data_IF_004192628479
#
_entry.id   IF_004192628479
#
_cell.length_a   1.000
_cell.length_b   1.000
_cell.length_c   1.000
_cell.angle_alpha   90.00
_cell.angle_beta   90.00
_cell.angle_gamma   90.00
#
_symmetry.space_group_name_H-M   'P 1'
#
loop_
_entity.id
_entity.type
_entity.pdbx_description
1 polymer ?
#
# COMPACT_ATOMS: atom_id res chain seq x y z
N UNK A 1 -8.07 66.73 -2.59
CA UNK A 1 -6.72 66.67 -1.67
C UNK A 1 -6.34 65.11 -1.59
N UNK A 2 -4.63 64.67 -1.34
CA UNK A 2 -4.24 63.52 -1.44
C UNK A 2 -3.07 63.30 -0.22
N UNK A 3 -3.34 62.80 1.35
CA UNK A 3 -2.15 62.88 1.92
C UNK A 3 -1.51 61.55 1.47
N UNK A 4 -0.42 61.88 2.38
CA UNK A 4 0.86 60.98 1.77
C UNK A 4 0.84 60.19 2.33
N UNK A 5 1.60 58.93 1.83
CA UNK A 5 2.24 57.24 2.27
C UNK A 5 3.41 57.87 3.89
N UNK A 6 3.13 57.07 4.73
CA UNK A 6 4.39 57.19 5.52
C UNK A 6 5.42 55.76 5.59
N UNK A 7 6.60 56.31 4.54
CA UNK A 7 7.54 55.30 4.25
C UNK A 7 8.54 55.17 5.40
N UNK A 8 8.06 54.54 6.30
CA UNK A 8 9.41 53.85 7.24
C UNK A 8 10.93 53.78 6.92
N UNK A 9 11.72 54.19 6.87
CA UNK A 9 12.88 53.27 6.40
C UNK A 9 13.43 52.55 7.31
N UNK A 10 13.99 51.70 6.68
CA UNK A 10 14.35 50.12 7.56
C UNK A 10 15.86 50.78 8.73
N UNK A 11 15.31 49.80 9.81
CA UNK A 11 16.11 50.26 10.77
C UNK A 11 17.60 49.30 10.61
N UNK A 12 18.50 50.45 10.54
CA UNK A 12 19.59 50.00 10.71
C UNK A 12 20.08 49.34 12.09
N UNK A 13 20.32 47.94 11.76
CA UNK A 13 21.05 47.10 12.86
C UNK A 13 22.00 48.10 13.70
N UNK A 14 22.63 47.68 14.97
CA UNK A 14 23.70 48.33 15.46
C UNK A 14 24.69 47.31 15.12
N UNK A 15 26.13 47.67 15.16
CA UNK A 15 27.17 47.39 14.73
C UNK A 15 26.98 46.33 15.75
N UNK A 16 27.20 45.76 17.19
CA UNK A 16 27.22 45.10 17.83
C UNK A 16 26.50 44.26 17.38
N UNK A 17 25.01 44.35 16.77
CA UNK A 17 23.90 43.67 16.58
C UNK A 17 24.90 42.45 15.37
N UNK A 18 25.49 43.16 14.46
CA UNK A 18 26.25 42.18 13.43
C UNK A 18 27.20 41.48 13.94
N UNK A 19 27.67 42.09 14.74
CA UNK A 19 29.06 41.64 15.44
C UNK A 19 28.87 40.36 16.11
N UNK A 20 27.58 40.26 17.19
CA UNK A 20 26.93 39.05 17.62
C UNK A 20 26.19 38.03 16.87
N UNK A 21 25.85 37.98 15.35
CA UNK A 21 25.56 37.13 14.80
C UNK A 21 26.38 36.69 14.20
N UNK A 22 27.33 37.37 13.68
CA UNK A 22 28.71 37.09 12.97
C UNK A 22 29.58 35.71 14.07
N UNK A 23 29.63 36.32 15.33
CA UNK A 23 30.30 35.57 16.28
C UNK A 23 29.39 34.33 16.81
N UNK A 24 28.22 34.42 16.99
CA UNK A 24 26.99 33.00 16.67
C UNK A 24 27.00 32.35 15.45
N UNK A 25 27.68 32.25 14.04
CA UNK A 25 28.09 31.72 13.06
C UNK A 25 29.54 30.59 13.48
N UNK A 26 30.19 31.54 13.59
CA UNK A 26 31.70 30.49 13.96
C UNK A 26 31.55 29.69 14.54
N UNK A 27 31.05 30.15 16.01
CA UNK A 27 30.85 28.95 17.34
C UNK A 27 29.91 27.86 16.78
N UNK A 28 29.32 27.44 15.50
CA UNK A 28 28.53 26.29 14.71
C UNK A 28 29.41 25.87 13.24
N UNK A 29 30.66 26.54 13.38
CA UNK A 29 31.71 25.63 12.17
C UNK A 29 33.00 25.54 12.74
N UNK A 30 32.98 25.79 14.06
CA UNK A 30 33.91 25.14 14.90
C UNK A 30 33.94 23.43 15.76
N UNK A 31 33.43 22.87 15.14
CA UNK A 31 32.50 21.72 15.47
C UNK A 31 32.80 20.56 14.39
N UNK A 32 34.09 20.36 13.96
CA UNK A 32 34.55 19.17 13.22
C UNK A 32 35.74 18.83 13.81
N UNK A 33 36.38 17.87 13.72
CA UNK A 33 37.28 16.67 13.92
C UNK A 33 38.35 16.84 14.76
N UNK A 34 37.99 16.02 16.10
CA UNK A 34 39.18 15.12 16.72
C UNK A 34 38.84 14.11 17.45
N UNK A 35 39.06 12.54 17.12
CA UNK A 35 39.53 11.87 18.40
C UNK A 35 39.23 10.53 17.41
N UNK A 36 40.71 9.98 17.28
CA UNK A 36 41.68 8.82 17.18
C UNK A 36 40.98 7.34 17.07
N UNK A 37 41.46 6.54 16.21
CA UNK A 37 42.13 5.71 15.72
C UNK A 37 42.74 4.98 16.65
N UNK A 38 43.37 3.34 16.53
CA UNK A 38 43.88 2.51 17.05
C UNK A 38 43.03 1.77 18.25
N UNK A 39 42.90 0.39 18.40
CA UNK A 39 43.72 -0.63 17.63
C UNK A 39 43.34 -2.34 17.89
N UNK A 40 43.58 -3.32 17.23
CA UNK A 40 43.77 -4.77 17.49
C UNK A 40 42.86 -5.62 18.15
N UNK A 41 42.39 -7.04 17.92
CA UNK A 41 42.95 -7.92 17.99
C UNK A 41 41.72 -9.15 18.19
N UNK A 42 41.43 -10.44 17.69
CA UNK A 42 40.91 -11.77 18.17
C UNK A 42 39.85 -12.09 18.43
N UNK A 43 39.35 -12.94 17.41
CA UNK A 43 39.12 -13.95 16.99
C UNK A 43 37.94 -15.04 17.60
N UNK A 44 37.07 -15.85 17.39
CA UNK A 44 37.32 -17.17 16.32
C UNK A 44 35.99 -17.16 15.98
N UNK A 45 35.62 -17.60 14.67
CA UNK A 45 34.68 -18.30 13.50
C UNK A 45 34.26 -18.61 12.37
N UNK A 46 35.28 -19.69 11.97
CA UNK A 46 35.79 -19.80 10.73
C UNK A 46 34.94 -20.85 10.41
N UNK A 47 33.86 -20.31 9.18
CA UNK A 47 33.11 -21.73 8.20
C UNK A 47 33.27 -21.44 6.75
N UNK A 48 34.42 -21.10 6.14
CA UNK A 48 34.98 -22.10 5.12
C UNK A 48 34.32 -21.20 3.38
N UNK A 49 34.14 -20.20 3.48
CA UNK A 49 33.37 -19.94 1.65
C UNK A 49 34.70 -19.81 0.93
N UNK A 50 35.47 -19.30 1.31
CA UNK A 50 36.77 -18.71 0.24
C UNK A 50 37.89 -18.94 -0.36
N UNK A 51 37.59 -20.45 -0.52
CA UNK A 51 38.78 -21.01 -1.68
C UNK A 51 37.80 -21.80 -2.57
N UNK A 52 36.46 -21.25 -3.35
CA UNK A 52 36.08 -21.52 -4.22
C UNK A 52 36.32 -20.99 -5.54
N UNK A 53 37.21 -19.89 -5.54
CA UNK A 53 37.27 -18.85 -6.53
C UNK A 53 38.42 -19.80 -7.49
N UNK A 54 39.19 -20.33 -6.95
CA UNK A 54 40.26 -20.47 -7.58
C UNK A 54 40.14 -22.23 -8.59
N UNK A 55 39.12 -23.11 -8.04
CA UNK A 55 39.28 -24.05 -8.54
C UNK A 55 38.16 -24.31 -9.89
N UNK A 56 36.89 -22.91 -9.57
CA UNK A 56 35.81 -22.58 -11.05
C UNK A 56 36.73 -23.16 -12.76
N UNK A 57 37.73 -22.63 -12.82
CA UNK A 57 38.35 -22.19 -14.03
C UNK A 57 38.88 -23.53 -14.90
N UNK A 58 38.73 -25.13 -14.06
CA UNK A 58 39.00 -26.37 -14.61
C UNK A 58 38.07 -27.01 -15.33
N UNK A 59 37.08 -26.92 -14.56
CA UNK A 59 35.64 -27.83 -15.32
C UNK A 59 35.09 -27.17 -16.31
N UNK A 60 34.92 -25.71 -16.45
CA UNK A 60 34.19 -24.92 -18.24
C UNK A 60 35.27 -25.32 -19.28
N UNK A 61 36.29 -25.03 -18.75
CA UNK A 61 37.61 -25.35 -19.93
C UNK A 61 37.57 -27.05 -20.43
N UNK A 62 37.18 -28.00 -19.23
CA UNK A 62 37.20 -29.48 -19.62
C UNK A 62 35.87 -29.58 -20.83
N UNK A 63 34.99 -29.00 -19.98
CA UNK A 63 33.50 -29.57 -20.63
C UNK A 63 33.28 -28.86 -22.14
N UNK A 64 34.00 -27.77 -22.65
CA UNK A 64 33.96 -27.05 -23.95
C UNK A 64 34.84 -28.20 -24.51
N UNK A 65 35.75 -28.32 -24.47
CA UNK A 65 36.91 -29.16 -25.07
C UNK A 65 36.27 -30.84 -25.10
N UNK A 66 35.33 -31.24 -24.50
CA UNK A 66 34.77 -32.43 -25.11
C UNK A 66 33.54 -32.04 -25.84
N UNK A 67 32.84 -31.20 -26.03
CA UNK A 67 31.95 -30.64 -26.69
C UNK A 67 32.48 -30.36 -28.15
N UNK A 68 33.54 -29.50 -28.23
CA UNK A 68 34.26 -29.72 -29.57
C UNK A 68 34.90 -31.05 -30.22
N UNK A 69 35.14 -31.81 -29.11
CA UNK A 69 35.59 -33.26 -29.57
C UNK A 69 34.57 -33.45 -29.98
N UNK A 70 33.01 -33.57 -29.41
CA UNK A 70 32.28 -34.40 -30.32
C UNK A 70 31.75 -34.00 -31.38
N UNK A 71 31.76 -32.37 -31.32
CA UNK A 71 30.94 -31.82 -32.44
C UNK A 71 31.76 -32.50 -33.73
N UNK A 72 32.78 -32.19 -33.72
CA UNK A 72 33.88 -32.66 -34.88
C UNK A 72 33.76 -33.49 -35.41
N UNK A 73 34.17 -34.64 -34.12
CA UNK A 73 33.77 -36.58 -34.28
C UNK A 73 32.48 -36.41 -35.25
N UNK A 74 31.33 -36.36 -35.10
CA UNK A 74 30.47 -36.25 -35.69
C UNK A 74 29.99 -35.78 -36.73
N UNK A 75 31.23 -34.85 -37.42
CA UNK A 75 31.48 -34.60 -39.14
C UNK A 75 32.30 -35.40 -40.09
N UNK A 76 33.04 -36.26 -39.14
CA UNK A 76 33.77 -37.28 -40.07
C UNK A 76 34.00 -38.45 -38.95
N UNK A 77 33.54 -39.68 -40.48
CA UNK A 77 33.31 -41.12 -40.26
C UNK A 77 34.69 -41.76 -39.79
N UNK A 78 35.29 -41.92 -38.41
CA UNK A 78 36.64 -41.97 -38.96
C UNK A 78 36.95 -43.13 -37.36
N UNK A 79 36.08 -43.93 -37.04
CA UNK A 79 35.99 -45.68 -36.22
C UNK A 79 35.96 -46.61 -36.97
N UNK A 80 36.54 -47.02 -37.35
CA UNK A 80 36.26 -48.42 -38.34
C UNK A 80 37.61 -49.63 -38.16
N UNK A 81 37.51 -50.03 -36.99
CA UNK A 81 38.67 -50.96 -36.56
C UNK A 81 37.93 -52.22 -35.56
N UNK A 82 38.19 -53.52 -35.46
CA UNK A 82 38.66 -54.02 -37.09
C UNK A 82 38.01 -55.90 -36.95
N UNK A 83 38.83 -56.07 -38.25
CA UNK A 83 38.27 -57.71 -38.61
C UNK A 83 39.93 -58.33 -37.76
N UNK A 84 39.78 -59.53 -37.45
CA UNK A 84 39.63 -60.89 -38.45
C UNK A 84 39.70 -62.30 -37.72
N UNK A 85 38.56 -63.28 -38.52
CA UNK A 85 38.78 -64.43 -38.59
C UNK A 85 38.87 -65.73 -37.51
N UNK A 86 38.59 -66.98 -37.54
CA UNK A 86 38.63 -68.13 -37.40
C UNK A 86 38.21 -68.81 -35.82
N UNK A 87 37.89 -69.90 -36.07
CA UNK A 87 36.75 -71.29 -37.21
C UNK A 87 37.46 -72.59 -36.31
N UNK A 88 36.09 -73.20 -36.08
CA UNK A 88 35.65 -74.73 -35.54
C UNK A 88 34.36 -75.12 -35.64
N UNK A 89 33.58 -75.75 -36.24
CA UNK A 89 33.84 -77.15 -36.67
C UNK A 89 33.77 -78.18 -36.01
N UNK A 90 32.57 -78.15 -35.74
CA UNK A 90 31.62 -79.51 -35.24
C UNK A 90 30.83 -80.39 -36.05
N UNK A 91 29.93 -81.01 -35.50
CA UNK A 91 29.08 -81.86 -36.93
C UNK A 91 28.17 -82.92 -36.12
N UNK A 92 27.42 -83.36 -37.44
CA UNK A 92 26.07 -84.17 -37.29
C UNK A 92 25.02 -83.48 -37.08
N UNK A 93 23.77 -83.87 -38.07
CA UNK A 93 23.16 -84.67 -39.04
C UNK A 93 21.82 -85.79 -38.60
N UNK A 94 20.73 -85.20 -38.97
CA UNK A 94 20.35 -86.58 -39.43
C UNK A 94 18.11 -85.97 -39.35
N UNK A 95 17.53 -86.14 -40.08
CA UNK A 95 17.29 -86.96 -41.60
C UNK A 95 15.79 -87.04 -42.18
N UNK A 96 15.35 -86.38 -42.93
CA UNK A 96 14.23 -86.59 -43.62
C UNK A 96 12.98 -85.91 -43.11
N UNK A 97 11.63 -85.23 -43.30
CA UNK A 97 11.10 -86.20 -44.91
C UNK A 97 10.50 -84.48 -45.51
N UNK A 98 10.27 -84.17 -47.27
CA UNK A 98 10.08 -84.81 -47.99
C UNK A 98 8.19 -84.21 -48.24
N UNK A 99 8.22 -83.57 -48.71
CA UNK A 99 7.05 -83.18 -50.02
C UNK A 99 7.05 -81.91 -50.97
N UNK A 100 6.78 -81.83 -51.81
CA UNK A 100 6.30 -80.39 -52.93
C UNK A 100 5.44 -80.83 -53.89
N UNK A 101 4.82 -79.84 -54.39
CA UNK A 101 4.35 -78.37 -53.83
C UNK A 101 3.13 -77.94 -54.38
N UNK A 102 2.44 -76.93 -54.04
CA UNK A 102 1.33 -76.10 -54.33
C UNK A 102 1.62 -74.85 -54.52
N UNK A 103 1.11 -74.25 -55.77
CA UNK A 103 1.40 -72.81 -55.97
C UNK A 103 0.22 -71.86 -55.61
N UNK A 104 0.29 -70.95 -54.83
CA UNK A 104 -1.33 -69.86 -54.87
C UNK A 104 -0.38 -68.47 -54.53
N UNK A 105 -0.60 -67.44 -54.65
CA UNK A 105 -0.70 -65.79 -54.32
C UNK A 105 0.03 -65.36 -53.66
N UNK A 106 1.03 -64.95 -54.32
CA UNK A 106 1.83 -63.95 -53.32
C UNK A 106 1.09 -62.53 -53.03
N UNK A 107 0.45 -62.56 -52.33
CA UNK A 107 0.18 -61.02 -51.59
C UNK A 107 1.14 -60.26 -50.53
N UNK A 108 1.62 -58.90 -51.34
CA UNK A 108 3.03 -58.65 -51.02
C UNK A 108 2.24 -57.08 -49.54
N UNK A 109 2.41 -57.85 -48.53
CA UNK A 109 1.88 -57.15 -47.20
C UNK A 109 2.40 -55.86 -47.01
N UNK A 110 1.80 -54.72 -47.57
CA UNK A 110 2.48 -53.48 -47.47
C UNK A 110 2.97 -52.73 -46.10
N UNK A 111 4.22 -53.31 -45.87
CA UNK A 111 4.23 -52.92 -44.16
C UNK A 111 5.00 -51.53 -44.11
N UNK A 112 4.99 -51.31 -43.18
CA UNK A 112 5.97 -49.68 -42.48
C UNK A 112 6.58 -49.67 -41.31
N UNK A 113 7.42 -49.68 -40.98
CA UNK A 113 8.66 -49.53 -40.09
C UNK A 113 7.75 -48.32 -39.31
N UNK A 114 7.46 -48.63 -37.96
CA UNK A 114 7.55 -47.85 -36.71
C UNK A 114 8.26 -46.83 -36.36
N UNK A 115 7.58 -45.28 -36.20
CA UNK A 115 8.67 -44.34 -36.02
C UNK A 115 8.86 -44.08 -34.88
N UNK A 116 9.56 -43.33 -34.09
CA UNK A 116 9.81 -42.77 -32.93
C UNK A 116 8.75 -41.32 -33.02
N UNK A 117 8.26 -41.96 -31.53
CA UNK A 117 7.26 -40.79 -31.58
C UNK A 117 7.24 -40.14 -29.99
N UNK A 118 8.56 -40.88 -28.97
CA UNK A 118 9.06 -39.77 -27.83
C UNK A 118 9.38 -38.78 -27.99
N UNK A 119 9.04 -37.87 -27.35
CA UNK A 119 9.00 -36.34 -27.16
C UNK A 119 8.00 -35.15 -27.94
N UNK A 120 7.10 -36.23 -29.21
CA UNK A 120 6.36 -35.54 -30.13
C UNK A 120 4.71 -34.92 -29.22
N UNK A 121 4.43 -34.07 -29.66
CA UNK A 121 2.95 -33.93 -29.84
C UNK A 121 2.22 -35.17 -30.39
N UNK A 122 1.01 -35.37 -29.63
CA UNK A 122 0.00 -36.19 -30.38
C UNK A 122 -0.56 -35.63 -32.27
N UNK A 123 -0.48 -34.56 -32.23
CA UNK A 123 -0.36 -33.94 -33.50
C UNK A 123 0.49 -34.17 -34.90
N UNK A 124 1.86 -34.13 -34.40
CA UNK A 124 3.37 -34.47 -34.96
C UNK A 124 3.01 -36.07 -35.00
N UNK A 125 3.21 -36.58 -33.99
CA UNK A 125 2.89 -38.20 -34.46
C UNK A 125 2.17 -38.84 -35.34
N UNK A 126 0.93 -38.14 -35.12
CA UNK A 126 -0.41 -38.67 -35.88
C UNK A 126 0.31 -38.48 -37.53
N UNK A 127 1.05 -37.22 -37.38
CA UNK A 127 1.13 -36.34 -39.24
C UNK A 127 2.42 -37.11 -39.52
N UNK A 128 3.41 -37.85 -38.70
CA UNK A 128 4.13 -38.34 -38.64
C UNK A 128 4.06 -40.15 -39.27
N UNK A 129 2.77 -40.73 -38.25
CA UNK A 129 2.19 -41.61 -38.52
C UNK A 129 1.79 -41.75 -39.84
N UNK A 130 0.48 -41.11 -39.98
CA UNK A 130 -0.01 -40.76 -41.19
C UNK A 130 0.15 -40.85 -42.81
N UNK A 131 1.56 -40.31 -42.61
CA UNK A 131 2.76 -40.71 -44.09
C UNK A 131 3.40 -42.08 -44.47
N UNK A 132 2.92 -42.72 -43.42
CA UNK A 132 3.16 -44.15 -43.48
C UNK A 132 2.02 -45.78 -43.36
N UNK A 133 0.94 -44.63 -43.14
CA UNK A 133 -0.12 -44.99 -43.36
C UNK A 133 -0.55 -46.37 -41.69
N UNK A 134 -0.19 -45.45 -40.89
CA UNK A 134 0.10 -45.61 -39.79
C UNK A 134 -0.95 -45.24 -38.70
N UNK A 135 -2.06 -45.20 -37.55
CA UNK A 135 -2.63 -44.72 -36.86
C UNK A 135 -1.85 -44.46 -35.64
N UNK A 136 -2.28 -43.21 -34.91
CA UNK A 136 -1.99 -43.02 -33.48
C UNK A 136 -3.43 -42.80 -32.60
N UNK A 137 -3.51 -43.51 -31.76
CA UNK A 137 -4.60 -43.36 -30.46
C UNK A 137 -3.63 -43.29 -28.97
N UNK A 138 -4.05 -41.68 -28.74
CA UNK A 138 -3.88 -41.64 -27.26
C UNK A 138 -4.52 -42.81 -26.36
N UNK A 139 -3.90 -43.24 -25.28
CA UNK A 139 -4.97 -44.08 -24.25
C UNK A 139 -4.92 -43.60 -22.56
N UNK A 140 -3.87 -43.12 -22.60
CA UNK A 140 -3.82 -42.33 -20.63
C UNK A 140 -3.07 -41.57 -21.06
N UNK A 141 -3.02 -40.79 -20.01
CA UNK A 141 -1.57 -40.08 -19.68
C UNK A 141 -0.98 -40.38 -18.44
N UNK A 142 -0.31 -40.27 -18.02
CA UNK A 142 0.86 -40.41 -16.72
C UNK A 142 1.94 -38.69 -16.53
N UNK A 143 2.46 -38.86 -15.14
CA UNK A 143 3.13 -37.52 -14.86
C UNK A 143 4.69 -38.46 -15.51
N UNK A 144 5.65 -37.49 -16.30
CA UNK A 144 7.35 -37.64 -15.94
C UNK A 144 7.91 -36.45 -15.50
N UNK A 145 9.19 -36.57 -15.58
CA UNK A 145 10.02 -35.67 -15.35
C UNK A 145 11.21 -35.40 -16.59
N UNK A 146 11.02 -36.36 -17.43
CA UNK A 146 11.98 -36.12 -18.41
C UNK A 146 11.30 -35.18 -19.61
N UNK A 147 9.56 -35.28 -19.82
CA UNK A 147 8.72 -35.11 -21.08
C UNK A 147 8.37 -33.50 -20.61
N UNK A 148 7.56 -32.84 -21.33
CA UNK A 148 6.65 -31.59 -21.11
C UNK A 148 5.14 -31.84 -20.85
N UNK A 149 4.15 -31.38 -20.50
CA UNK A 149 2.97 -32.05 -20.47
C UNK A 149 2.58 -31.51 -22.11
N UNK A 150 1.69 -32.74 -22.37
CA UNK A 150 1.28 -32.89 -23.85
C UNK A 150 2.55 -33.46 -24.93
N UNK A 151 3.54 -33.88 -24.39
CA UNK A 151 4.38 -35.05 -25.16
C UNK A 151 4.10 -36.39 -24.78
N UNK A 152 4.70 -37.03 -26.21
CA UNK A 152 4.35 -38.73 -25.98
C UNK A 152 5.00 -39.12 -25.41
N UNK A 153 4.87 -40.04 -24.06
CA UNK A 153 6.63 -40.66 -23.04
C UNK A 153 6.18 -42.21 -23.16
N UNK A 154 5.30 -42.71 -24.03
CA UNK A 154 5.20 -44.32 -24.40
C UNK A 154 4.54 -44.30 -25.57
N UNK A 155 5.00 -45.77 -26.61
CA UNK A 155 4.62 -46.13 -27.24
C UNK A 155 4.31 -47.88 -27.33
N UNK A 156 3.24 -47.84 -27.40
CA UNK A 156 2.75 -49.72 -27.64
C UNK A 156 3.42 -50.10 -28.15
N UNK A 157 4.30 -49.65 -29.44
CA UNK A 157 5.11 -50.58 -30.45
C UNK A 157 6.38 -49.78 -30.82
N UNK A 158 7.48 -50.49 -30.38
CA UNK A 158 8.38 -50.08 -30.27
C UNK A 158 9.37 -49.50 -31.93
N UNK A 159 10.15 -48.81 -31.70
CA UNK A 159 10.81 -47.96 -33.28
C UNK A 159 10.96 -49.07 -34.04
N UNK A 160 11.60 -48.98 -35.51
CA UNK A 160 11.85 -49.64 -36.16
C UNK A 160 11.36 -51.22 -36.23
N UNK A 161 10.07 -51.31 -35.87
CA UNK A 161 8.47 -52.79 -36.36
C UNK A 161 8.02 -52.60 -37.43
N UNK A 162 8.28 -53.07 -37.80
CA UNK A 162 7.70 -53.80 -38.96
C UNK A 162 5.88 -54.04 -38.87
N UNK A 163 5.06 -53.19 -39.56
CA UNK A 163 3.25 -53.69 -38.96
C UNK A 163 2.91 -53.36 -40.67
N UNK A 164 2.04 -53.78 -40.54
CA UNK A 164 0.80 -53.67 -41.81
C UNK A 164 0.16 -52.14 -42.05
N UNK A 165 0.25 -51.63 -43.03
CA UNK A 165 -0.92 -50.53 -42.93
C UNK A 165 -2.27 -50.66 -42.58
N UNK A 166 -2.58 -49.54 -41.64
CA UNK A 166 -3.87 -49.34 -41.36
C UNK A 166 -4.02 -50.18 -39.86
N UNK A 167 -2.50 -50.69 -39.20
CA UNK A 167 -1.88 -50.54 -38.00
C UNK A 167 -2.09 -49.15 -37.00
N UNK A 168 -2.77 -49.46 -36.04
CA UNK A 168 -2.76 -47.86 -35.44
C UNK A 168 -1.59 -48.16 -33.93
N UNK A 169 -1.46 -47.58 -33.59
CA UNK A 169 -0.26 -46.92 -32.36
C UNK A 169 -0.75 -46.65 -30.99
N UNK A 170 -1.11 -46.90 -30.08
CA UNK A 170 -1.18 -46.84 -28.69
C UNK A 170 0.19 -45.94 -28.08
N UNK A 171 -0.57 -45.20 -27.35
CA UNK A 171 0.58 -43.93 -26.82
C UNK A 171 0.49 -43.20 -25.34
N UNK A 172 0.78 -43.41 -25.04
CA UNK A 172 0.62 -42.55 -23.36
C UNK A 172 1.49 -41.38 -24.05
N UNK A 173 0.89 -40.40 -22.60
CA UNK A 173 0.89 -38.35 -22.82
C UNK A 173 1.51 -37.98 -21.68
N UNK A 174 2.25 -37.07 -21.48
CA UNK A 174 2.86 -36.60 -20.82
C UNK A 174 1.59 -35.46 -19.60
N UNK A 175 1.49 -35.79 -18.43
CA UNK A 175 0.62 -34.37 -18.08
C UNK A 175 1.66 -33.59 -17.25
N UNK A 176 3.16 -33.38 -17.45
CA UNK A 176 4.06 -32.95 -16.70
C UNK A 176 4.55 -33.28 -15.22
N UNK A 177 5.58 -32.83 -15.01
CA UNK A 177 5.51 -33.32 -13.25
C UNK A 177 4.45 -33.01 -12.42
N UNK A 178 4.60 -34.33 -11.63
CA UNK A 178 4.01 -34.49 -10.47
C UNK A 178 3.25 -32.86 -9.89
N UNK A 179 1.80 -32.72 -9.46
CA UNK A 179 2.01 -31.41 -8.76
C UNK A 179 2.31 -31.81 -7.06
N UNK A 180 2.53 -30.16 -6.83
CA UNK A 180 2.91 -29.71 -5.60
C UNK A 180 1.41 -29.14 -5.06
N UNK A 181 1.59 -29.23 -3.36
CA UNK A 181 0.54 -28.26 -2.77
C UNK A 181 1.29 -26.85 -2.64
N UNK A 182 1.10 -25.63 -2.54
CA UNK A 182 0.76 -24.22 -2.06
C UNK A 182 0.79 -24.75 -0.42
N UNK A 183 2.15 -24.34 0.43
CA UNK A 183 2.35 -24.53 1.54
C UNK A 183 1.46 -23.83 2.04
N UNK A 184 1.00 -24.42 3.47
CA UNK A 184 -0.06 -23.70 4.51
C UNK A 184 0.28 -22.49 5.32
N UNK A 185 0.13 -21.91 6.09
CA UNK A 185 0.50 -20.51 6.80
C UNK A 185 1.70 -19.81 6.61
N UNK A 186 1.50 -19.38 5.03
CA UNK A 186 2.21 -18.93 3.87
C UNK A 186 2.09 -17.13 4.74
N UNK A 187 0.27 -17.10 4.60
CA UNK A 187 -0.16 -15.74 5.14
C UNK A 187 0.20 -15.59 6.20
N UNK A 188 0.85 -13.92 6.93
CA UNK A 188 1.11 -13.42 8.13
C UNK A 188 2.83 -14.47 8.50
N UNK A 189 3.42 -14.76 7.99
CA UNK A 189 4.28 -15.39 8.13
C UNK A 189 5.67 -14.41 7.51
N UNK A 190 6.87 -14.14 7.80
CA UNK A 190 7.74 -13.38 7.38
C UNK A 190 8.13 -13.34 5.79
N UNK A 191 8.76 -12.78 5.06
CA UNK A 191 9.02 -13.01 3.55
C UNK A 191 9.54 -14.21 3.68
N UNK A 192 11.40 -14.16 4.22
CA UNK A 192 12.21 -15.40 4.18
C UNK A 192 11.77 -16.48 4.74
N UNK A 193 10.25 -16.70 5.76
CA UNK A 193 9.71 -18.16 6.15
C UNK A 193 9.20 -18.45 4.88
N UNK A 194 8.30 -17.68 3.92
CA UNK A 194 7.83 -17.96 3.01
C UNK A 194 8.24 -18.44 1.84
N UNK A 195 9.03 -17.92 1.50
CA UNK A 195 10.64 -17.88 0.61
C UNK A 195 10.88 -19.40 0.73
N UNK A 196 11.81 -19.90 1.82
CA UNK A 196 12.10 -20.91 2.08
C UNK A 196 10.99 -22.07 2.44
N UNK A 197 9.69 -21.47 2.61
CA UNK A 197 9.29 -22.96 2.54
C UNK A 197 8.00 -23.62 1.19
N UNK A 198 8.31 -22.16 0.45
CA UNK A 198 7.81 -22.03 -1.39
C UNK A 198 8.94 -23.23 -1.91
N UNK A 199 10.26 -22.50 -1.61
CA UNK A 199 11.37 -23.71 -2.42
C UNK A 199 11.32 -25.31 -1.45
N UNK A 200 11.81 -25.02 -0.61
CA UNK A 200 11.20 -26.36 0.16
C UNK A 200 9.94 -27.38 -0.55
N UNK A 201 9.17 -26.45 -1.34
CA UNK A 201 8.12 -27.24 -1.44
C UNK A 201 8.38 -27.63 -3.38
N UNK A 202 9.61 -26.94 -3.54
CA UNK A 202 9.45 -27.02 -4.77
C UNK A 202 9.18 -26.42 -5.86
N UNK A 203 8.81 -25.12 -5.39
CA UNK A 203 8.16 -23.97 -6.71
C UNK A 203 9.00 -22.75 -6.01
N UNK A 204 8.69 -21.86 -7.12
CA UNK A 204 9.70 -20.25 -7.47
C UNK A 204 9.11 -19.34 -6.83
N UNK A 205 9.01 -18.63 -5.34
CA UNK A 205 8.56 -17.27 -5.12
C UNK A 205 8.88 -15.92 -6.00
N UNK A 206 8.16 -15.49 -6.10
CA UNK A 206 7.78 -14.41 -6.62
C UNK A 206 7.23 -12.97 -5.60
N UNK A 207 7.60 -11.90 -5.75
CA UNK A 207 7.38 -11.10 -4.31
C UNK A 207 7.11 -9.62 -4.81
N UNK A 208 5.89 -9.43 -4.82
CA UNK A 208 5.36 -8.08 -4.85
C UNK A 208 5.34 -7.12 -3.56
N UNK A 209 5.66 -6.11 -3.70
CA UNK A 209 5.61 -5.20 -2.27
C UNK A 209 4.29 -4.25 -2.41
N UNK A 210 3.17 -4.62 -1.66
CA UNK A 210 1.92 -3.78 -1.46
C UNK A 210 2.16 -2.59 -0.18
N UNK A 211 1.28 -2.30 -0.36
CA UNK A 211 0.85 -0.92 1.66
C UNK A 211 -0.11 -2.21 2.05
N UNK A 212 -0.39 -2.36 2.84
CA UNK A 212 -1.31 -2.91 3.70
C UNK A 212 -1.64 -2.18 5.24
N UNK A 213 -2.31 -2.01 5.56
CA UNK A 213 -2.47 -1.12 6.74
C UNK A 213 -2.53 -1.81 8.65
N UNK A 214 -2.67 -3.53 8.07
CA UNK A 214 -3.18 -4.32 9.31
C UNK A 214 -1.49 -5.23 9.40
N UNK A 215 -1.24 -5.24 8.35
CA UNK A 215 0.23 -6.11 8.62
C UNK A 215 1.30 -5.69 8.25
N UNK A 216 1.68 -6.12 9.52
CA UNK A 216 3.57 -5.88 9.84
C UNK A 216 4.58 -5.49 8.61
N UNK A 217 5.19 -4.55 8.39
CA UNK A 217 6.53 -4.25 7.04
C UNK A 217 7.11 -5.84 6.97
N UNK A 218 7.43 -6.37 5.95
CA UNK A 218 8.12 -7.61 6.05
C UNK A 218 7.39 -9.02 5.88
N UNK A 219 6.06 -9.19 6.32
CA UNK A 219 5.02 -9.78 6.74
C UNK A 219 4.24 -10.11 5.11
N UNK A 220 3.98 -11.38 4.82
CA UNK A 220 3.01 -11.71 3.51
C UNK A 220 1.55 -11.97 3.85
N UNK A 221 1.36 -10.09 3.10
CA UNK A 221 0.00 -10.40 2.85
C UNK A 221 -1.21 -11.29 2.51
N UNK A 222 -1.02 -11.79 1.50
CA UNK A 222 -1.41 -12.88 0.85
C UNK A 222 -0.79 -13.95 -0.15
N UNK A 223 -0.86 -14.87 -0.83
CA UNK A 223 -0.24 -15.14 -1.79
C UNK A 223 -1.00 -15.90 -3.18
N UNK A 224 -0.30 -15.98 -4.17
CA UNK A 224 -1.08 -16.38 -6.08
C UNK A 224 -0.28 -17.48 -6.34
N UNK A 225 -1.01 -18.82 -6.91
CA UNK A 225 -1.97 -19.37 -5.57
C UNK A 225 -2.01 -19.01 -4.72
N UNK A 226 -3.10 -19.44 -4.25
CA UNK A 226 -2.88 -19.16 -2.38
C UNK A 226 -2.72 -20.46 -2.08
N UNK A 227 -2.64 -20.48 -0.88
CA UNK A 227 -1.74 -21.68 0.27
C UNK A 227 -3.26 -23.07 -0.03
N UNK A 228 -2.77 -24.50 0.31
CA UNK A 228 -3.41 -25.21 -0.36
C UNK A 228 -3.87 -25.97 -1.62
N UNK A 229 -3.10 -24.73 -2.77
CA UNK A 229 -3.79 -25.04 -4.38
C UNK A 229 -2.85 -26.40 -4.64
N UNK A 230 -3.14 -26.97 -5.19
CA UNK A 230 -2.58 -27.88 -6.21
C UNK A 230 -1.89 -27.17 -7.86
N UNK A 231 -0.66 -27.37 -7.60
CA UNK A 231 -0.39 -26.24 -8.88
C UNK A 231 1.40 -27.32 -9.59
N UNK A 232 1.80 -27.17 -10.72
CA UNK A 232 2.86 -28.06 -11.22
C UNK A 232 4.26 -28.05 -10.32
N UNK A 233 5.02 -28.91 -10.10
CA UNK A 233 6.36 -28.51 -9.63
C UNK A 233 7.29 -27.27 -10.89
N UNK A 234 7.67 -26.45 -9.63
CA UNK A 234 8.39 -25.52 -10.84
C UNK A 234 7.31 -24.43 -10.73
N UNK A 235 6.06 -24.55 -10.48
CA UNK A 235 5.39 -23.28 -10.79
C UNK A 235 5.65 -21.84 -10.04
N UNK A 236 5.40 -20.99 -10.37
CA UNK A 236 5.85 -19.81 -9.22
C UNK A 236 4.76 -19.22 -8.56
N UNK A 237 4.34 -18.76 -6.82
CA UNK A 237 3.57 -18.20 -6.41
C UNK A 237 4.32 -16.61 -6.29
N UNK A 238 3.46 -15.53 -6.70
CA UNK A 238 3.68 -14.74 -5.72
C UNK A 238 3.48 -14.39 -4.39
N UNK A 239 3.98 -14.04 -3.62
CA UNK A 239 3.75 -13.56 -2.34
C UNK A 239 3.86 -12.04 -2.39
N UNK A 240 2.56 -11.51 -1.71
CA UNK A 240 2.25 -9.95 -1.82
C UNK A 240 3.13 -9.89 0.01
N UNK A 241 3.88 -9.10 -0.54
CA UNK A 241 4.65 -8.81 1.27
C UNK A 241 4.06 -7.27 1.26
N UNK A 242 3.75 -7.02 2.76
CA UNK A 242 3.93 -6.06 3.20
C UNK A 242 4.72 -5.16 3.13
N UNK A 243 4.73 -3.48 2.73
CA UNK A 243 5.38 -2.79 3.21
C UNK A 243 5.07 -1.39 4.51
N UNK A 244 3.98 -2.25 5.13
CA UNK A 244 3.05 -1.20 6.27
C UNK A 244 2.36 -0.58 5.51
N UNK A 245 1.73 0.42 6.32
CA UNK A 245 0.75 1.40 5.67
C UNK A 245 1.10 2.45 4.84
N UNK A 246 0.33 2.90 3.60
CA UNK A 246 1.19 3.90 3.14
C UNK A 246 0.99 5.17 4.11
N UNK A 247 2.24 6.09 4.17
CA UNK A 247 2.77 7.49 5.02
C UNK A 247 2.35 8.57 3.58
N UNK A 248 2.71 8.62 2.47
CA UNK A 248 2.63 9.82 1.60
C UNK A 248 1.48 10.46 2.25
N UNK A 249 0.66 10.71 2.86
CA UNK A 249 -0.06 11.44 2.86
C UNK A 249 -0.27 11.85 4.15
N UNK A 250 0.66 11.28 4.98
CA UNK A 250 1.15 11.95 6.54
C UNK A 250 1.16 13.07 6.85
N UNK A 251 0.78 13.53 7.28
CA UNK A 251 0.95 15.42 7.93
C UNK A 251 0.40 15.42 9.51
N UNK A 252 1.30 16.19 9.96
CA UNK A 252 1.57 16.54 11.49
C UNK A 252 0.37 17.85 11.55
N UNK A 253 -0.73 17.64 12.37
CA UNK A 253 -1.50 18.64 12.72
C UNK A 253 -0.86 20.02 13.26
N UNK A 254 -1.10 20.95 12.76
CA UNK A 254 -0.07 21.99 12.99
C UNK A 254 -0.47 22.99 14.59
N UNK A 255 0.49 23.47 14.83
CA UNK A 255 0.12 24.56 16.09
C UNK A 255 -0.50 25.99 15.75
N UNK A 256 -2.01 25.67 15.95
CA UNK A 256 -2.89 26.84 15.21
C UNK A 256 -3.84 27.02 16.75
N UNK A 257 -3.44 26.80 17.83
CA UNK A 257 -4.44 26.94 19.30
C UNK A 257 -3.51 28.55 19.24
N UNK A 258 -4.57 29.27 20.00
CA UNK A 258 -4.30 30.77 20.69
C UNK A 258 -4.22 31.84 19.12
N UNK A 259 -4.20 30.96 17.79
CA UNK A 259 -4.20 31.63 16.24
C UNK A 259 -5.68 32.06 16.59
N UNK A 260 -5.88 33.36 15.39
CA UNK A 260 -7.41 33.79 15.34
C UNK A 260 -7.30 32.44 14.30
N UNK A 261 -9.51 32.42 14.50
CA UNK A 261 -10.00 31.49 13.61
C UNK A 261 -8.74 31.62 11.87
N UNK A 262 -9.38 32.91 11.17
CA UNK A 262 -9.12 33.24 9.56
C UNK A 262 -7.28 32.50 9.58
N UNK A 263 -6.79 32.94 9.98
CA UNK A 263 -5.38 32.44 10.02
C UNK A 263 -5.28 30.96 10.31
N UNK A 264 -5.58 30.58 11.74
CA UNK A 264 -5.97 28.93 11.69
C UNK A 264 -6.23 28.18 10.60
N UNK A 265 -7.42 28.19 9.82
CA UNK A 265 -7.89 28.16 8.54
C UNK A 265 -7.02 27.87 7.22
N UNK A 266 -7.16 28.88 7.16
CA UNK A 266 -5.53 29.21 5.87
C UNK A 266 -4.50 28.52 6.06
N UNK A 267 -3.87 28.10 7.41
CA UNK A 267 -2.85 26.81 7.72
C UNK A 267 -3.14 25.89 7.56
N UNK A 268 -3.95 25.78 7.57
CA UNK A 268 -5.15 24.36 7.04
C UNK A 268 -5.24 24.06 5.87
N UNK A 269 -5.81 25.13 5.06
CA UNK A 269 -6.00 24.81 3.82
C UNK A 269 -4.62 24.77 3.17
N UNK A 270 -4.00 25.65 3.43
CA UNK A 270 -2.03 25.46 2.74
C UNK A 270 -1.32 24.43 3.02
N UNK A 271 -1.73 23.49 4.49
CA UNK A 271 -0.86 22.04 4.11
C UNK A 271 -2.53 20.95 3.39
N UNK A 272 -3.35 21.42 3.00
CA UNK A 272 -4.54 20.52 2.26
C UNK A 272 -5.41 19.68 3.63
N UNK A 273 -5.41 19.96 4.66
CA UNK A 273 -5.73 19.11 5.81
C UNK A 273 -7.43 19.85 5.67
N UNK A 274 -8.39 18.59 5.44
CA UNK A 274 -9.25 18.77 5.88
C UNK A 274 -9.94 19.22 7.35
N UNK A 275 -11.13 19.91 7.57
CA UNK A 275 -11.19 20.77 8.90
C UNK A 275 -13.03 20.60 9.02
N UNK A 276 -12.96 20.57 10.04
CA UNK A 276 -14.76 21.34 10.53
C UNK A 276 -14.72 22.32 11.87
N UNK A 277 -15.56 22.97 11.79
CA UNK A 277 -15.33 24.40 12.97
C UNK A 277 -16.64 23.82 14.30
N UNK A 278 -16.28 24.49 15.43
CA UNK A 278 -17.13 24.45 16.59
C UNK A 278 -17.01 25.32 17.57
N UNK A 279 -18.21 25.72 17.90
CA UNK A 279 -17.74 26.52 18.95
C UNK A 279 -17.49 25.96 20.45
N UNK A 280 -16.14 26.12 21.17
CA UNK A 280 -16.29 26.57 22.59
C UNK A 280 -16.59 27.80 23.17
N UNK A 281 -16.47 27.99 25.11
CA UNK A 281 -15.98 29.36 25.19
C UNK A 281 -15.08 29.26 26.47
N UNK A 282 -14.49 29.96 26.48
CA UNK A 282 -13.33 30.44 27.35
C UNK A 282 -13.15 32.12 27.63
N UNK A 283 -13.27 32.27 28.87
CA UNK A 283 -13.36 33.84 28.98
C UNK A 283 -11.98 34.42 29.59
N UNK A 284 -10.93 33.56 29.34
CA UNK A 284 -9.86 33.96 29.55
C UNK A 284 -8.97 34.23 28.13
N UNK A 285 -9.94 33.59 27.41
CA UNK A 285 -9.64 33.83 25.48
C UNK A 285 -10.37 35.11 25.06
N UNK A 286 -9.72 35.40 24.01
CA UNK A 286 -10.55 36.38 23.23
C UNK A 286 -11.29 35.90 22.46
N UNK A 287 -12.75 36.17 21.80
CA UNK A 287 -13.32 35.58 20.58
C UNK A 287 -12.55 35.73 19.45
N UNK A 288 -13.42 34.45 18.27
CA UNK A 288 -12.64 33.85 17.35
C UNK A 288 -11.41 33.64 17.10
N UNK A 289 -10.33 33.25 18.60
CA UNK A 289 -9.43 32.64 18.77
C UNK A 289 -9.84 31.04 19.04
N UNK A 290 -8.45 30.28 18.14
CA UNK A 290 -8.79 29.01 18.35
C UNK A 290 -7.98 28.19 19.58
N UNK A 291 -9.15 27.71 20.53
CA UNK A 291 -8.89 27.05 21.84
C UNK A 291 -8.52 25.43 21.72
N UNK A 292 -8.89 24.93 20.86
CA UNK A 292 -8.38 23.70 20.98
C UNK A 292 -8.38 23.14 19.28
N UNK A 293 -7.56 21.69 19.27
CA UNK A 293 -7.93 20.98 18.04
C UNK A 293 -7.98 19.55 18.36
N UNK A 294 -8.94 18.85 17.19
CA UNK A 294 -9.00 17.61 17.81
C UNK A 294 -8.36 16.55 16.12
N UNK A 295 -7.70 15.66 15.67
CA UNK A 295 -6.69 15.00 16.45
C UNK A 295 -5.52 16.71 17.21
N UNK A 296 -5.06 16.25 18.23
CA UNK A 296 -4.04 17.10 19.06
C UNK A 296 -2.94 17.83 18.63
N UNK A 297 -2.50 19.20 18.70
CA UNK A 297 -1.16 19.27 18.11
C UNK A 297 0.12 18.39 18.14
N UNK A 298 0.55 18.59 16.60
CA UNK A 298 1.47 17.53 16.61
C UNK A 298 1.48 16.04 16.26
N UNK A 299 0.30 15.49 16.41
CA UNK A 299 -0.56 14.50 15.87
C UNK A 299 -0.34 14.11 14.03
N UNK A 300 0.11 12.98 13.89
CA UNK A 300 0.10 12.37 12.57
C UNK A 300 -1.26 11.87 12.33
N UNK A 301 -1.88 12.62 11.13
CA UNK A 301 -3.00 12.10 10.20
C UNK A 301 -3.12 11.75 8.97
N UNK A 302 -3.87 11.40 7.89
CA UNK A 302 -3.82 11.19 6.73
C UNK A 302 -4.75 12.50 6.46
N UNK A 303 -4.38 13.35 5.50
CA UNK A 303 -4.74 14.77 5.08
C UNK A 303 -5.90 14.78 4.03
N UNK A 304 -5.91 12.85 3.40
CA UNK A 304 -6.94 12.72 2.34
C UNK A 304 -7.82 11.98 2.67
N UNK A 305 -8.04 11.19 4.12
CA UNK A 305 -8.87 10.96 5.00
C UNK A 305 -9.46 11.37 6.41
N UNK A 306 -8.95 12.05 7.16
CA UNK A 306 -8.75 12.74 8.31
C UNK A 306 -9.56 13.49 8.13
N UNK A 307 -9.97 14.34 9.32
CA UNK A 307 -10.46 15.68 9.42
C UNK A 307 -10.27 16.59 10.58
N UNK A 308 -9.67 17.11 10.68
CA UNK A 308 -9.07 17.92 12.02
C UNK A 308 -10.78 18.80 12.46
N UNK A 309 -11.28 18.77 13.54
CA UNK A 309 -12.21 19.53 14.47
C UNK A 309 -11.24 21.01 15.27
N UNK A 310 -11.78 22.05 14.46
CA UNK A 310 -11.09 23.12 15.27
C UNK A 310 -12.14 23.80 16.17
N UNK A 311 -12.04 24.00 17.40
CA UNK A 311 -12.91 24.47 18.77
C UNK A 311 -12.15 26.02 18.71
N UNK A 312 -13.61 27.12 18.05
CA UNK A 312 -13.23 28.23 18.06
C UNK A 312 -14.12 29.18 19.63
N UNK A 313 -13.32 30.00 20.23
CA UNK A 313 -13.91 30.71 21.07
C UNK A 313 -14.72 31.46 20.86
N UNK A 314 -16.21 31.13 21.09
CA UNK A 314 -17.26 32.52 21.14
C UNK A 314 -17.69 33.02 22.78
N UNK A 315 -17.14 33.86 22.95
CA UNK A 315 -17.63 34.65 24.06
C UNK A 315 -19.03 35.13 23.65
N UNK A 316 -20.03 35.47 25.20
CA UNK A 316 -21.20 35.97 24.54
C UNK A 316 -21.37 37.49 24.45
N UNK A 317 -21.31 37.70 23.29
CA UNK A 317 -20.81 39.87 23.15
C UNK A 317 -22.36 40.36 24.78
N UNK A 318 -21.65 40.64 25.22
CA UNK A 318 -22.16 41.64 26.13
C UNK A 318 -22.64 42.89 25.82
N UNK A 319 -23.79 43.74 26.12
CA UNK A 319 -24.82 44.49 25.04
C UNK A 319 -24.82 45.66 26.44
N UNK A 320 -24.92 46.79 26.50
CA UNK A 320 -24.94 47.88 27.75
C UNK A 320 -26.42 48.93 27.26
N UNK A 321 -27.55 48.82 28.03
CA UNK A 321 -28.43 50.37 27.88
C UNK A 321 -27.66 50.89 29.20
N UNK A 322 -27.36 52.13 29.09
CA UNK A 322 -27.24 53.10 29.90
C UNK A 322 -27.56 54.78 29.41
N UNK A 323 -28.86 54.87 29.18
CA UNK A 323 -29.74 55.91 28.24
C UNK A 323 -30.38 56.84 29.65
N UNK A 324 -30.15 58.09 30.04
CA UNK A 324 -30.82 58.75 31.19
C UNK A 324 -32.46 58.77 30.55
N UNK A 325 -33.21 58.23 31.78
CA UNK A 325 -34.88 58.28 31.57
C UNK A 325 -35.42 59.48 32.13
N UNK A 326 -35.85 60.30 31.52
CA UNK A 326 -36.56 61.78 32.18
C UNK A 326 -38.48 61.36 32.88
N UNK A 327 -38.24 61.75 33.81
CA UNK A 327 -39.79 61.86 34.45
C UNK A 327 -40.59 61.98 33.18
N UNK A 328 -41.83 60.94 33.22
CA UNK A 328 -42.66 61.19 31.88
C UNK A 328 -44.25 61.96 32.42
N UNK A 329 -44.30 63.20 31.84
CA UNK A 329 -45.22 63.99 32.02
C UNK A 329 -46.79 63.89 32.36
N UNK A 330 -46.69 62.58 32.72
CA UNK A 330 -48.65 61.69 33.54
C UNK A 330 -47.99 60.97 34.47
N UNK A 331 -46.78 61.70 34.86
CA UNK A 331 -46.56 60.86 36.68
C UNK A 331 -46.84 61.49 37.40
N UNK A 332 -47.46 61.08 38.96
CA UNK A 332 -48.20 61.93 40.59
C UNK A 332 -47.88 61.36 41.21
N UNK A 333 -46.66 61.01 41.48
CA UNK A 333 -45.72 60.45 42.88
C UNK A 333 -46.61 59.18 43.44
N UNK A 334 -46.71 58.37 42.37
CA UNK A 334 -47.19 57.23 42.88
C UNK A 334 -46.01 56.52 42.81
N UNK A 335 -46.21 54.60 42.96
CA UNK A 335 -44.77 53.91 42.94
C UNK A 335 -45.02 53.57 41.67
N UNK A 336 -43.89 53.52 41.40
CA UNK A 336 -42.71 53.58 39.88
C UNK A 336 -42.10 52.21 39.68
N UNK A 337 -42.57 51.15 39.13
CA UNK A 337 -41.86 50.24 37.89
C UNK A 337 -41.40 50.64 36.76
N UNK A 338 -40.35 50.34 36.48
CA UNK A 338 -39.81 50.59 35.05
C UNK A 338 -39.37 48.75 34.89
N UNK A 339 -39.85 48.41 33.72
CA UNK A 339 -39.89 47.10 32.62
C UNK A 339 -39.49 47.25 31.31
N UNK A 340 -37.91 46.93 30.88
CA UNK A 340 -37.30 46.42 29.86
C UNK A 340 -38.21 45.35 29.16
N UNK A 341 -38.34 45.39 28.22
CA UNK A 341 -39.05 44.44 27.55
C UNK A 341 -38.10 44.43 25.77
N UNK A 342 -37.22 43.22 25.85
CA UNK A 342 -36.40 42.74 24.68
C UNK A 342 -36.71 41.65 24.15
N UNK A 343 -37.34 41.58 23.17
CA UNK A 343 -37.74 40.83 21.83
C UNK A 343 -39.03 39.40 23.26
N UNK A 344 -39.28 38.20 23.46
CA UNK A 344 -40.09 37.70 24.62
C UNK A 344 -39.47 37.77 26.15
N UNK A 345 -38.49 38.82 26.03
CA UNK A 345 -37.82 38.56 27.74
C UNK A 345 -38.33 39.91 27.99
N UNK A 346 -38.91 39.97 29.63
CA UNK A 346 -39.24 41.27 29.66
C UNK A 346 -38.30 41.23 31.40
N UNK A 347 -37.68 41.83 31.88
CA UNK A 347 -36.77 42.19 32.98
C UNK A 347 -37.33 43.99 33.36
N UNK A 348 -37.70 43.52 35.06
CA UNK A 348 -38.01 44.70 35.47
C UNK A 348 -36.46 45.25 36.56
N UNK A 349 -36.34 46.63 35.59
CA UNK A 349 -34.94 47.47 36.09
C UNK A 349 -35.50 48.62 36.96
N UNK A 350 -36.11 48.83 37.68
CA UNK A 350 -36.31 49.55 38.93
C UNK A 350 -38.01 49.33 39.20
N UNK A 351 -37.95 49.02 40.66
CA UNK A 351 -39.59 48.91 41.77
C UNK A 351 -38.84 49.77 42.96
N UNK A 352 -39.83 50.92 43.13
CA UNK A 352 -39.80 51.09 43.98
C UNK A 352 -40.73 52.44 44.51
N UNK A 353 -40.06 53.79 45.21
CA UNK A 353 -41.06 54.91 45.25
C UNK A 353 -40.59 55.42 43.89
N UNK A 354 -40.40 57.62 43.98
CA UNK A 354 -40.12 58.05 42.53
C UNK A 354 -38.59 57.96 42.67
N UNK A 355 -37.83 57.47 41.42
CA UNK A 355 -37.22 56.98 40.87
C UNK A 355 -36.03 58.93 39.88
N UNK A 356 -36.99 59.49 39.71
CA UNK A 356 -36.30 61.05 39.46
C UNK A 356 -36.16 61.68 40.54
N UNK A 357 -35.95 61.98 41.52
CA UNK A 357 -35.91 62.73 43.07
C UNK A 357 -34.68 63.39 42.69
N UNK A 358 -33.28 62.86 42.30
CA UNK A 358 -32.30 63.25 42.25
C UNK A 358 -32.01 64.31 40.44
N UNK A 359 -32.94 63.95 39.42
CA UNK A 359 -32.84 64.00 38.16
C UNK A 359 -33.28 62.94 37.36
N UNK A 360 -32.98 62.95 36.39
CA UNK A 360 -33.46 61.77 35.22
C UNK A 360 -32.79 60.24 35.77
N UNK A 361 -33.22 59.01 35.84
CA UNK A 361 -32.61 57.86 35.64
C UNK A 361 -31.96 57.33 34.61
N UNK A 362 -31.28 56.77 35.58
CA UNK A 362 -29.92 56.16 35.35
C UNK A 362 -29.98 54.83 35.66
N UNK A 363 -29.70 53.83 35.05
CA UNK A 363 -29.40 52.64 35.28
C UNK A 363 -28.08 51.67 34.25
N UNK A 364 -27.31 51.21 35.17
CA UNK A 364 -26.82 50.03 33.28
C UNK A 364 -27.67 48.79 33.39
N UNK A 365 -28.17 48.41 32.42
CA UNK A 365 -28.70 47.21 32.12
C UNK A 365 -27.95 46.35 30.99
N UNK A 366 -27.17 45.44 31.21
CA UNK A 366 -26.45 44.15 30.60
C UNK A 366 -27.79 43.15 30.12
N UNK A 367 -27.30 42.80 28.55
CA UNK A 367 -28.30 41.92 27.66
C UNK A 367 -27.06 41.06 27.47
N UNK A 368 -27.52 40.14 26.52
CA UNK A 368 -26.95 39.16 25.54
C UNK A 368 -27.48 39.41 24.19
N UNK A 369 -27.94 40.19 23.98
CA UNK A 369 -28.51 41.09 22.55
C UNK A 369 -28.78 42.36 22.49
N UNK A 370 -28.02 42.79 21.12
CA UNK A 370 -27.91 43.65 20.82
C UNK A 370 -29.33 44.61 20.13
N UNK A 371 -30.62 43.95 20.36
CA UNK A 371 -31.82 44.10 19.53
C UNK A 371 -32.53 45.72 20.52
N UNK A 372 -32.78 46.40 19.54
CA UNK A 372 -33.48 46.92 20.41
C UNK A 372 -34.77 46.94 21.47
N UNK A 373 -35.25 47.37 22.29
CA UNK A 373 -35.63 47.27 23.52
C UNK A 373 -37.07 48.24 24.05
N UNK A 374 -38.07 47.82 24.52
CA UNK A 374 -39.27 49.18 24.87
C UNK A 374 -39.07 48.71 25.94
N UNK A 375 -38.75 50.15 27.05
CA UNK A 375 -39.04 50.71 28.68
C UNK A 375 -40.26 51.36 28.71
N UNK A 376 -41.16 49.69 29.42
CA UNK A 376 -42.81 50.51 29.78
C UNK A 376 -42.64 50.87 31.71
N UNK A 377 -43.03 52.02 31.91
CA UNK A 377 -43.40 52.68 32.86
C UNK A 377 -44.60 52.40 33.43
N UNK A 378 -44.60 51.95 34.37
CA UNK A 378 -45.83 51.86 35.46
C UNK A 378 -45.96 52.59 36.28
N UNK A 379 -47.20 53.27 36.76
CA UNK A 379 -47.80 53.86 38.12
C UNK A 379 -48.28 53.07 39.03
N UNK A 380 -48.18 52.54 40.02
CA UNK A 380 -48.88 52.22 41.10
C UNK A 380 -49.85 50.43 40.14
N UNK A 381 -49.11 50.36 38.79
CA UNK A 381 -49.48 48.87 38.39
C UNK A 381 -50.11 49.30 37.36
N UNK A 382 -50.31 50.77 36.61
CA UNK A 382 -51.06 51.51 35.64
C UNK A 382 -49.93 51.90 34.62
N UNK A 383 -49.80 51.21 33.69
CA UNK A 383 -48.78 51.92 32.59
C UNK A 383 -49.18 53.69 31.92
N UNK A 384 -48.19 54.10 32.37
CA UNK A 384 -48.14 55.62 32.38
C UNK A 384 -47.30 55.92 30.99
N UNK A 385 -46.33 55.38 30.79
CA UNK A 385 -45.34 55.71 29.66
C UNK A 385 -45.11 54.86 28.81
N UNK A 386 -44.00 54.56 27.59
CA UNK A 386 -43.77 53.78 26.93
C UNK A 386 -41.77 54.77 26.20
N UNK A 387 -40.69 54.41 26.56
CA UNK A 387 -39.93 54.35 25.34
C UNK A 387 -39.60 53.85 25.15
N UNK A 388 -40.11 53.60 23.19
CA UNK A 388 -39.25 52.48 22.63
C UNK A 388 -38.14 52.96 22.10
N UNK A 389 -37.89 51.71 21.15
CA UNK A 389 -36.23 51.66 20.29
C UNK A 389 -35.18 52.11 21.24
N UNK A 390 -35.30 51.31 22.23
CA UNK A 390 -34.04 51.54 23.50
C UNK A 390 -32.96 50.81 22.53
N UNK A 391 -32.09 51.24 22.12
CA UNK A 391 -30.47 50.34 21.38
C UNK A 391 -29.91 50.67 22.53
N UNK A 392 -29.01 49.12 22.79
CA UNK A 392 -27.68 49.03 23.29
C UNK A 392 -26.42 49.10 22.77
N UNK A 393 -25.56 49.26 23.74
CA UNK A 393 -24.07 49.44 22.61
C UNK A 393 -23.10 48.09 23.03
N UNK A 394 -22.65 47.89 22.36
CA UNK A 394 -21.85 46.52 22.87
C UNK A 394 -20.88 46.99 23.84
N UNK A 395 -20.37 45.93 25.08
CA UNK A 395 -19.64 46.18 25.77
C UNK A 395 -18.19 45.86 25.64
N UNK A 396 -17.76 47.35 25.43
CA UNK A 396 -16.14 46.82 25.46
C UNK A 396 -14.59 46.87 26.37
#
# INVERSE_FOLDING_TARGET
VRTPQNQQAPRRLSREEEERRERARRRREEEYDDDDEDDDDEDDGKTGLEKAITIGGFLVGAIIVIILIVVIGNMTGLFHFGKTASSSSAASTSTSAEASPTAEASSSSEQAAVPNLLGMTVDEATTACNKLGIGVRQTSTATSEQYDSGQIINQTIAEGTMVDKGTTIDVVVSSGKADVTVPAGLTGSSQADAEASLESAGLVPDIELQYDDTVDVGNVISTSPAEGTSVPSGATVTLYVSKGRDTTNDVKVPDIVGQSKDSALATLDTMGIKYTTQTGSDSSQSNGVVLSVSPDVGATIDKTTDTVTVTINKTATKYVFNTPLSEPDGYNGGKVKLELVQGDKTTTIYEGDDPWTDGPFTTKVESDSGETAVINIYEDGTLIARYPNVTFTEES
#
